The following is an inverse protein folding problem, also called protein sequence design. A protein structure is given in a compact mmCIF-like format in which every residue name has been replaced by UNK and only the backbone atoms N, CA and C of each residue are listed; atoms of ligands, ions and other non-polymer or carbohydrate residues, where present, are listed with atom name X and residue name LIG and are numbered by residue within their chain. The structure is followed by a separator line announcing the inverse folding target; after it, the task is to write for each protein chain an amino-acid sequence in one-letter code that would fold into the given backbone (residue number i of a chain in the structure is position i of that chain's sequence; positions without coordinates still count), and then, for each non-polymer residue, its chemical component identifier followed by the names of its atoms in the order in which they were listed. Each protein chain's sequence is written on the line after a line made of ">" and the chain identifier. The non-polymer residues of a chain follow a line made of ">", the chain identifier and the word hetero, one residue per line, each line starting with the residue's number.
data_IF_438502046915
#
_entry.id   IF_438502046915
#
_cell.length_a   1.000
_cell.length_b   1.000
_cell.length_c   1.000
_cell.angle_alpha   90.00
_cell.angle_beta   90.00
_cell.angle_gamma   90.00
#
_symmetry.space_group_name_H-M   'P 1'
#
loop_
_entity.id
_entity.type
_entity.pdbx_description
1 polymer ?
#
# COMPACT_ATOMS: atom_id res chain seq x y z
N UNK A 1 -13.03 -9.86 -40.14
CA UNK A 1 -14.28 -8.53 -39.99
C UNK A 1 -14.31 -8.86 -38.06
N UNK A 2 -14.23 -8.23 -37.01
CA UNK A 2 -14.25 -8.59 -35.59
C UNK A 2 -15.92 -8.87 -35.23
N UNK A 3 -15.96 -9.78 -35.36
CA UNK A 3 -17.45 -10.49 -34.97
C UNK A 3 -17.81 -10.32 -34.13
N UNK A 4 -18.39 -9.92 -33.00
CA UNK A 4 -19.08 -9.90 -31.62
C UNK A 4 -19.33 -11.49 -31.18
N UNK A 5 -18.32 -12.13 -30.51
CA UNK A 5 -18.00 -13.22 -29.78
C UNK A 5 -16.72 -14.14 -30.42
N UNK A 6 -16.48 -13.35 -31.54
CA UNK A 6 -15.26 -13.68 -32.01
C UNK A 6 -13.32 -13.91 -31.40
N UNK A 7 -12.99 -14.77 -31.21
CA UNK A 7 -11.97 -14.98 -30.28
C UNK A 7 -11.18 -13.73 -30.26
N UNK A 8 -10.71 -13.15 -31.57
CA UNK A 8 -10.09 -12.03 -31.22
C UNK A 8 -11.11 -10.50 -30.98
N UNK A 9 -12.04 -10.96 -30.91
CA UNK A 9 -12.89 -9.81 -30.06
C UNK A 9 -12.67 -9.68 -28.83
N UNK A 10 -12.72 -11.30 -27.91
CA UNK A 10 -12.05 -11.65 -26.55
C UNK A 10 -11.36 -11.32 -26.11
N UNK A 11 -9.84 -11.36 -27.03
CA UNK A 11 -8.66 -10.96 -27.14
C UNK A 11 -8.40 -9.36 -26.70
N UNK A 12 -9.08 -8.84 -27.92
CA UNK A 12 -9.07 -7.37 -27.68
C UNK A 12 -9.68 -6.47 -26.54
N UNK A 13 -10.95 -7.28 -25.87
CA UNK A 13 -11.19 -6.95 -24.82
C UNK A 13 -10.71 -7.07 -23.53
N UNK A 14 -9.87 -8.35 -23.63
CA UNK A 14 -9.07 -8.75 -22.40
C UNK A 14 -7.61 -7.69 -22.18
N UNK A 15 -7.23 -7.37 -23.53
CA UNK A 15 -6.41 -6.36 -23.19
C UNK A 15 -6.68 -4.90 -22.67
N UNK A 16 -8.17 -4.59 -23.38
CA UNK A 16 -8.32 -3.56 -22.67
C UNK A 16 -8.51 -3.27 -21.30
N UNK A 17 -9.38 -4.62 -20.71
CA UNK A 17 -9.11 -4.86 -19.60
C UNK A 17 -8.38 -4.56 -18.53
N UNK A 18 -7.03 -4.82 -18.85
CA UNK A 18 -6.05 -5.41 -18.46
C UNK A 18 -5.07 -4.07 -18.36
N UNK A 19 -5.29 -3.50 -19.41
CA UNK A 19 -4.54 -1.41 -19.37
C UNK A 19 -5.72 -0.82 -18.40
N UNK A 20 -6.87 -1.21 -18.42
CA UNK A 20 -7.87 -0.13 -17.77
C UNK A 20 -7.53 -0.55 -16.21
N UNK A 21 -7.11 -1.62 -15.48
CA UNK A 21 -6.49 -2.05 -14.55
C UNK A 21 -5.49 -1.65 -14.13
N UNK A 22 -4.72 -1.19 -15.15
CA UNK A 22 -3.53 -1.18 -14.73
C UNK A 22 -3.40 0.44 -14.70
N UNK A 23 -4.20 1.13 -15.58
CA UNK A 23 -3.87 2.66 -15.52
C UNK A 23 -4.98 3.25 -14.03
N UNK A 24 -5.88 2.32 -13.61
CA UNK A 24 -6.69 2.74 -12.17
C UNK A 24 -5.73 2.39 -11.12
N UNK A 25 -4.93 1.53 -11.19
CA UNK A 25 -3.94 1.04 -10.37
C UNK A 25 -3.00 2.56 -9.93
N UNK A 26 -2.46 2.66 -10.93
CA UNK A 26 -1.64 3.70 -11.47
C UNK A 26 -2.02 5.26 -11.05
N UNK A 27 -3.67 5.31 -10.34
CA UNK A 27 -4.05 6.27 -10.38
C UNK A 27 -3.98 7.58 -11.43
N UNK A 28 -3.86 7.27 -12.58
CA UNK A 28 -3.66 8.38 -13.82
C UNK A 28 -5.42 8.09 -14.54
N UNK A 29 -6.14 8.74 -14.18
CA UNK A 29 -7.54 8.54 -14.76
C UNK A 29 -7.57 8.63 -16.05
N UNK A 30 -7.11 9.48 -16.51
CA UNK A 30 -6.63 9.77 -18.15
C UNK A 30 -6.33 9.03 -19.09
N UNK A 31 -5.44 7.82 -18.57
CA UNK A 31 -5.45 7.24 -19.04
C UNK A 31 -6.46 6.03 -19.41
N UNK A 32 -6.94 5.81 -18.15
CA UNK A 32 -8.31 5.04 -18.28
C UNK A 32 -9.62 5.84 -19.22
N UNK A 33 -9.33 6.83 -19.11
CA UNK A 33 -10.77 7.32 -20.12
C UNK A 33 -10.27 7.39 -21.44
N UNK A 34 -8.94 7.73 -22.00
CA UNK A 34 -8.58 7.52 -22.82
C UNK A 34 -8.74 5.94 -23.23
N UNK A 35 -8.36 4.82 -22.97
CA UNK A 35 -8.81 3.36 -23.45
C UNK A 35 -10.06 3.17 -23.42
N UNK A 36 -10.75 3.66 -22.48
CA UNK A 36 -12.25 3.21 -22.62
C UNK A 36 -12.88 4.02 -24.10
N UNK A 37 -12.33 5.27 -24.17
CA UNK A 37 -12.57 5.87 -25.66
C UNK A 37 -11.90 5.02 -26.50
N UNK A 38 -11.03 4.80 -26.75
CA UNK A 38 -10.27 4.14 -27.77
C UNK A 38 -10.61 2.46 -28.15
N UNK A 39 -11.38 1.97 -27.16
CA UNK A 39 -12.69 0.89 -27.24
C UNK A 39 -13.16 1.23 -27.91
N UNK A 40 -14.48 1.93 -27.55
CA UNK A 40 -15.30 1.90 -28.13
C UNK A 40 -15.11 2.49 -29.39
N UNK A 41 -14.44 3.44 -29.92
CA UNK A 41 -14.11 3.82 -31.33
C UNK A 41 -13.90 2.25 -31.46
N UNK A 42 -12.77 1.47 -31.54
CA UNK A 42 -12.52 0.13 -32.17
C UNK A 42 -13.62 -0.58 -32.40
N UNK A 43 -14.35 -0.81 -31.35
CA UNK A 43 -15.66 -1.34 -31.30
C UNK A 43 -17.06 -0.71 -32.42
N UNK A 44 -16.78 0.09 -32.46
CA UNK A 44 -17.42 1.45 -33.56
C UNK A 44 -16.83 0.93 -34.71
N UNK A 45 -16.00 0.92 -34.93
CA UNK A 45 -15.38 0.78 -36.31
C UNK A 45 -15.16 -0.73 -36.95
N UNK A 46 -14.84 -1.44 -36.06
CA UNK A 46 -14.95 -3.13 -36.11
C UNK A 46 -16.35 -3.85 -35.64
N UNK A 47 -16.93 -3.35 -35.09
CA UNK A 47 -18.38 -4.51 -34.59
C UNK A 47 -19.72 -3.79 -35.43
N UNK A 48 -20.33 -4.40 -35.85
CA UNK A 48 -21.88 -3.99 -35.99
C UNK A 48 -22.58 -3.83 -35.03
N UNK A 49 -22.16 -3.40 -34.13
CA UNK A 49 -22.64 -2.70 -32.72
C UNK A 49 -23.06 -1.51 -32.94
N UNK A 50 -24.35 -0.80 -33.63
CA UNK A 50 -24.81 0.50 -33.68
C UNK A 50 -25.11 1.05 -32.53
N UNK A 51 -24.36 1.30 -31.51
CA UNK A 51 -24.50 2.24 -30.23
C UNK A 51 -25.75 3.11 -30.44
N UNK A 52 -25.56 3.74 -31.28
CA UNK A 52 -26.25 5.19 -31.62
C UNK A 52 -27.94 4.58 -31.74
N UNK A 53 -27.96 3.22 -32.75
CA UNK A 53 -29.53 2.81 -32.89
C UNK A 53 -29.78 2.59 -31.74
N UNK A 54 -29.24 1.72 -30.70
CA UNK A 54 -30.03 1.34 -29.31
C UNK A 54 -30.28 2.84 -28.86
N UNK A 55 -29.71 3.21 -28.44
CA UNK A 55 -30.07 5.01 -27.75
C UNK A 55 -31.00 5.74 -28.27
N UNK A 56 -31.10 5.54 -30.24
CA UNK A 56 -32.24 6.75 -30.91
C UNK A 56 -33.54 5.53 -30.13
N UNK A 57 -33.55 4.15 -30.29
CA UNK A 57 -34.26 3.32 -30.18
C UNK A 57 -35.43 3.67 -28.84
N UNK A 58 -34.59 3.59 -27.77
CA UNK A 58 -35.18 3.57 -26.53
C UNK A 58 -34.25 4.75 -25.41
N UNK A 59 -34.37 5.58 -25.65
CA UNK A 59 -33.94 6.93 -24.74
C UNK A 59 -33.89 6.84 -23.78
N UNK A 60 -35.08 6.61 -22.94
CA UNK A 60 -35.41 6.28 -21.86
C UNK A 60 -34.90 5.56 -21.38
N UNK A 61 -34.44 4.01 -21.51
CA UNK A 61 -33.59 3.33 -21.27
C UNK A 61 -32.49 3.31 -21.26
N UNK A 62 -31.70 4.12 -22.12
CA UNK A 62 -30.60 4.13 -21.95
C UNK A 62 -29.96 5.38 -20.72
N UNK A 63 -31.46 5.90 -20.57
CA UNK A 63 -31.18 6.96 -19.44
C UNK A 63 -31.43 6.13 -18.04
N UNK A 64 -32.21 5.10 -18.08
CA UNK A 64 -32.21 4.65 -17.14
C UNK A 64 -31.29 4.12 -16.50
N UNK A 65 -30.14 3.09 -17.69
CA UNK A 65 -29.16 2.91 -17.72
C UNK A 65 -27.78 3.97 -16.92
N UNK A 66 -27.72 5.17 -17.43
CA UNK A 66 -26.60 6.49 -17.18
C UNK A 66 -27.45 6.38 -15.70
N UNK A 67 -28.88 6.69 -15.13
CA UNK A 67 -28.71 7.02 -13.71
C UNK A 67 -28.40 5.95 -13.01
N UNK A 68 -28.62 4.58 -13.26
CA UNK A 68 -28.24 3.69 -12.32
C UNK A 68 -27.35 3.26 -12.18
N UNK A 69 -26.22 3.09 -13.04
CA UNK A 69 -24.68 3.67 -13.23
C UNK A 69 -23.91 4.65 -12.52
N UNK A 70 -24.55 6.33 -12.42
CA UNK A 70 -24.40 6.95 -11.34
C UNK A 70 -24.63 6.59 -9.73
N UNK A 71 -25.93 6.07 -9.74
CA UNK A 71 -26.37 5.67 -8.06
C UNK A 71 -25.33 4.60 -7.34
N UNK A 72 -25.11 3.52 -8.43
CA UNK A 72 -24.43 2.03 -8.19
C UNK A 72 -22.65 2.81 -7.66
N UNK A 73 -22.13 3.70 -8.44
CA UNK A 73 -21.12 4.22 -8.60
C UNK A 73 -20.91 5.28 -6.75
N UNK A 74 -21.78 6.03 -6.55
CA UNK A 74 -22.05 6.55 -5.72
C UNK A 74 -22.32 6.10 -4.54
N UNK A 75 -23.21 4.99 -4.40
CA UNK A 75 -22.96 3.72 -3.41
C UNK A 75 -21.46 3.59 -2.78
N UNK A 76 -21.19 2.63 -4.51
CA UNK A 76 -19.48 2.17 -4.34
C UNK A 76 -18.79 2.67 -3.73
N UNK A 77 -18.79 4.25 -3.95
CA UNK A 77 -17.85 5.05 -3.28
C UNK A 77 -17.28 5.19 -1.97
N UNK A 78 -18.63 4.87 -1.26
CA UNK A 78 -19.38 4.81 0.48
C UNK A 78 -18.23 3.89 0.73
N UNK A 79 -18.80 2.62 0.28
CA UNK A 79 -18.16 1.42 0.75
C UNK A 79 -16.54 1.29 0.37
N UNK A 80 -15.87 1.75 -0.46
CA UNK A 80 -14.38 2.06 -0.48
C UNK A 80 -13.72 3.07 -0.11
N UNK A 81 -14.19 4.30 0.21
CA UNK A 81 -13.94 4.89 1.38
C UNK A 81 -13.70 4.57 2.75
N UNK A 82 -14.55 3.62 3.47
CA UNK A 82 -14.99 2.61 4.62
C UNK A 82 -13.35 1.59 4.34
N UNK A 83 -13.17 1.11 3.44
CA UNK A 83 -12.48 0.12 3.33
C UNK A 83 -10.87 0.25 3.58
N UNK A 84 -10.70 2.06 2.48
CA UNK A 84 -9.71 2.59 2.69
C UNK A 84 -9.30 3.30 4.03
N UNK A 85 -10.51 3.87 4.55
CA UNK A 85 -9.82 4.24 5.99
C UNK A 85 -9.53 3.16 7.12
N UNK A 86 -10.07 1.90 6.81
CA UNK A 86 -9.81 0.65 7.73
C UNK A 86 -8.33 -0.17 7.77
N UNK A 87 -7.63 0.30 6.35
CA UNK A 87 -6.74 -0.06 5.68
C UNK A 87 -5.27 1.31 6.15
N UNK A 88 -5.55 2.17 6.27
CA UNK A 88 -5.09 3.44 7.32
C UNK A 88 -5.11 3.26 8.22
N UNK A 89 -6.23 2.79 9.26
CA UNK A 89 -6.20 2.26 10.55
C UNK A 89 -5.05 0.96 10.65
N UNK A 90 -4.92 0.02 10.30
CA UNK A 90 -4.62 -1.24 10.30
C UNK A 90 -3.40 -0.87 10.08
N UNK A 91 -2.88 -0.52 8.94
CA UNK A 91 -1.25 0.59 8.75
C UNK A 91 -0.85 1.09 9.94
N UNK A 92 -1.77 2.12 10.86
CA UNK A 92 -1.53 2.88 11.86
C UNK A 92 -1.23 1.71 13.34
N UNK A 93 -2.10 1.00 13.08
CA UNK A 93 -2.18 -0.13 14.20
C UNK A 93 -0.89 -0.95 13.92
N UNK A 94 -0.16 -1.24 13.03
CA UNK A 94 0.80 -2.25 12.78
C UNK A 94 2.20 -1.48 12.94
N UNK A 95 2.12 -0.01 12.39
CA UNK A 95 3.48 1.06 13.30
C UNK A 95 3.33 1.38 15.08
N UNK A 96 1.97 1.01 15.43
CA UNK A 96 2.35 1.71 16.74
C UNK A 96 2.36 -0.20 17.71
N UNK A 97 2.50 -1.27 17.04
CA UNK A 97 2.53 -2.70 17.39
C UNK A 97 4.10 -2.29 17.61
N UNK A 98 4.64 -1.87 16.71
CA UNK A 98 6.33 -2.07 16.08
C UNK A 98 6.53 -1.14 17.31
N UNK A 99 6.46 0.03 17.36
CA UNK A 99 7.41 1.24 18.07
C UNK A 99 6.88 0.49 19.78
N UNK A 100 5.83 -0.34 20.06
CA UNK A 100 5.55 -0.59 21.38
C UNK A 100 6.75 -2.17 21.87
N UNK A 101 6.82 -2.80 20.71
CA UNK A 101 7.85 -3.81 20.71
C UNK A 101 9.17 -3.79 20.73
N UNK A 102 9.73 -2.45 19.98
CA UNK A 102 10.70 -2.23 20.05
C UNK A 102 11.38 -1.20 21.50
N UNK A 103 10.43 -1.24 22.24
CA UNK A 103 9.94 -1.12 23.72
C UNK A 103 10.42 -1.61 24.93
N UNK A 104 10.32 -3.10 24.08
CA UNK A 104 9.79 -4.42 24.90
C UNK A 104 8.33 -4.36 25.76
N UNK A 105 7.57 -3.47 25.49
CA UNK A 105 5.93 -3.61 25.94
C UNK A 105 5.50 -4.19 25.13
N UNK A 106 5.17 -5.64 25.49
CA UNK A 106 4.63 -6.73 24.48
C UNK A 106 3.26 -6.39 25.15
N UNK A 107 2.08 -6.87 24.59
CA UNK A 107 0.73 -7.48 24.71
C UNK A 107 -0.51 -6.28 25.32
N UNK A 108 -0.05 -4.47 25.02
CA UNK A 108 -0.18 -3.55 25.59
C UNK A 108 -1.22 -3.22 24.32
N UNK A 109 -2.05 -2.43 23.93
CA UNK A 109 -2.35 -1.73 23.15
C UNK A 109 -2.59 -0.19 23.52
N UNK A 110 -2.58 0.14 24.42
CA UNK A 110 -2.10 1.68 24.68
C UNK A 110 -1.00 2.04 24.79
N UNK A 111 -0.67 2.98 24.23
CA UNK A 111 1.02 3.96 24.44
C UNK A 111 0.79 4.18 25.76
N UNK A 112 1.39 3.97 26.58
CA UNK A 112 2.26 4.66 28.00
C UNK A 112 2.07 5.58 27.99
N UNK A 113 1.59 6.50 29.26
CA UNK A 113 1.80 8.35 29.00
C UNK A 113 3.21 8.96 29.05
N UNK A 114 3.65 8.01 29.64
CA UNK A 114 5.58 8.95 29.69
C UNK A 114 5.81 8.58 27.57
N UNK A 115 5.60 7.63 27.30
CA UNK A 115 6.11 6.92 25.66
C UNK A 115 4.86 7.71 24.91
N UNK A 116 3.78 8.56 25.30
CA UNK A 116 3.18 9.23 24.00
C UNK A 116 3.77 10.29 23.38
N UNK A 117 4.52 11.31 24.07
CA UNK A 117 5.74 12.57 23.32
C UNK A 117 6.28 11.52 22.18
N UNK A 118 7.00 10.68 22.64
CA UNK A 118 8.10 9.34 21.69
C UNK A 118 7.51 8.76 20.52
N UNK A 119 5.92 8.73 21.13
CA UNK A 119 5.70 8.01 19.53
C UNK A 119 5.02 9.15 18.72
N UNK A 120 4.45 9.93 19.19
CA UNK A 120 3.56 11.26 18.32
C UNK A 120 5.20 11.39 17.63
N UNK A 121 6.29 11.47 17.91
CA UNK A 121 7.33 12.29 17.01
C UNK A 121 7.80 10.84 16.37
N UNK A 122 7.94 9.84 16.36
CA UNK A 122 7.79 8.51 15.60
C UNK A 122 6.97 8.51 14.30
N UNK A 123 6.07 8.38 15.14
CA UNK A 123 4.52 8.55 13.93
C UNK A 123 4.23 9.74 13.18
N UNK A 124 4.81 11.04 13.61
CA UNK A 124 5.27 12.44 13.39
C UNK A 124 5.77 12.13 11.42
N UNK A 125 7.58 11.29 11.88
CA UNK A 125 8.32 11.17 10.91
C UNK A 125 7.59 10.06 9.73
N UNK A 126 6.95 8.94 10.38
CA UNK A 126 6.33 8.07 9.69
C UNK A 126 5.39 8.47 8.53
N UNK A 127 4.14 9.23 9.53
CA UNK A 127 3.18 9.58 8.83
C UNK A 127 3.51 11.03 7.40
N UNK A 128 4.93 11.51 7.65
CA UNK A 128 5.56 12.68 6.71
C UNK A 128 6.51 12.08 5.57
N UNK A 129 6.85 10.64 5.76
CA UNK A 129 7.63 10.01 5.05
C UNK A 129 6.62 9.10 3.74
N UNK A 130 5.59 7.97 4.55
CA UNK A 130 5.26 6.78 3.97
C UNK A 130 3.83 7.68 3.19
N UNK A 131 3.30 9.07 2.68
CA UNK A 131 2.22 9.52 2.62
C UNK A 131 1.08 9.27 3.50
N UNK A 132 1.13 9.08 4.56
CA UNK A 132 0.59 8.80 5.73
C UNK A 132 -0.83 9.04 5.91
N UNK A 133 -0.15 11.05 6.03
CA UNK A 133 -1.47 12.39 6.11
C UNK A 133 -2.13 12.07 7.55
N UNK A 134 -1.57 11.29 7.85
CA UNK A 134 -2.61 11.32 9.00
C UNK A 134 -4.16 10.72 8.81
N UNK A 135 -4.83 10.90 10.03
CA UNK A 135 -6.69 10.91 9.65
C UNK A 135 -6.97 11.30 8.55
N UNK A 136 -7.41 9.94 7.53
CA UNK A 136 -7.48 10.59 5.98
C UNK A 136 -8.97 11.85 5.83
N UNK A 137 -8.45 12.98 5.54
CA UNK A 137 -10.02 13.61 5.09
C UNK A 137 -10.26 13.70 3.74
N UNK A 138 -11.53 13.35 3.57
CA UNK A 138 -12.84 13.33 2.24
C UNK A 138 -12.06 14.60 1.54
N UNK A 139 -11.75 15.80 1.99
CA UNK A 139 -12.20 17.12 1.45
C UNK A 139 -10.72 16.85 0.81
N UNK A 140 -9.74 15.86 1.08
CA UNK A 140 -8.08 15.97 0.73
C UNK A 140 -8.05 15.07 -0.12
N UNK A 141 -9.05 13.77 0.19
CA UNK A 141 -9.01 12.86 -1.23
C UNK A 141 -9.92 13.17 -2.35
N UNK A 142 -10.62 13.96 -2.09
CA UNK A 142 -11.88 14.54 -3.81
C UNK A 142 -11.84 13.65 -5.01
N UNK A 143 -10.32 13.87 -5.19
CA UNK A 143 -10.34 13.52 -7.03
C UNK A 143 -9.91 11.83 -6.67
N UNK A 144 -9.53 11.25 -5.67
CA UNK A 144 -9.32 9.18 -5.58
C UNK A 144 -11.01 9.11 -4.97
N UNK A 145 -11.99 9.60 -4.38
CA UNK A 145 -13.73 9.97 -4.38
C UNK A 145 -14.15 9.39 -5.63
N UNK A 146 -13.67 10.43 -6.42
CA UNK A 146 -14.20 11.38 -7.83
C UNK A 146 -13.99 9.53 -8.75
N UNK A 147 -12.97 9.51 -8.57
CA UNK A 147 -12.51 8.25 -9.42
C UNK A 147 -12.74 6.74 -9.22
N UNK A 148 -13.40 6.70 -7.63
CA UNK A 148 -14.00 5.33 -7.27
C UNK A 148 -15.50 5.91 -7.98
N UNK A 149 -16.24 6.90 -7.82
CA UNK A 149 -17.43 6.97 -8.39
C UNK A 149 -17.74 6.64 -9.90
N UNK A 150 -16.44 7.28 -11.07
CA UNK A 150 -16.14 7.12 -12.08
C UNK A 150 -16.11 5.66 -12.80
N UNK A 151 -15.48 4.50 -12.00
CA UNK A 151 -14.68 3.81 -12.01
C UNK A 151 -14.86 2.71 -11.97
N UNK A 152 -16.19 2.70 -10.58
CA UNK A 152 -16.74 1.83 -10.06
C UNK A 152 -16.56 -0.08 -9.90
N UNK A 153 -17.25 -0.46 -11.52
CA UNK A 153 -17.12 -1.21 -11.72
C UNK A 153 -15.50 -2.01 -11.73
N UNK A 154 -14.73 -1.44 -12.06
CA UNK A 154 -12.97 -2.00 -11.90
C UNK A 154 -12.60 -1.94 -10.81
N UNK A 155 -12.69 -0.71 -9.97
CA UNK A 155 -12.29 -0.55 -8.40
C UNK A 155 -13.53 -1.56 -7.33
N UNK A 156 -14.71 -1.90 -7.83
CA UNK A 156 -15.24 -3.28 -6.96
C UNK A 156 -14.64 -4.86 -7.70
N UNK A 157 -14.51 -5.00 -8.59
CA UNK A 157 -13.77 -5.94 -9.69
C UNK A 157 -12.07 -5.83 -8.51
N UNK A 158 -11.63 -5.07 -8.76
CA UNK A 158 -9.98 -5.32 -7.87
C UNK A 158 -10.09 -5.03 -6.79
N UNK A 159 -11.65 -4.82 -5.68
CA UNK A 159 -11.00 -4.61 -4.18
C UNK A 159 -11.17 -6.43 -3.72
N UNK A 160 -12.76 -6.69 -4.52
CA UNK A 160 -12.94 -8.17 -4.23
C UNK A 160 -11.56 -9.26 -5.08
N UNK A 161 -10.50 -8.94 -5.71
CA UNK A 161 -9.86 -9.88 -5.95
C UNK A 161 -8.56 -9.46 -5.29
N UNK A 162 -7.95 -8.58 -4.61
CA UNK A 162 -6.94 -8.16 -3.81
C UNK A 162 -6.79 -8.35 -2.78
N UNK A 163 -7.95 -7.92 -1.94
CA UNK A 163 -8.57 -8.42 -0.41
C UNK A 163 -7.99 -9.76 -0.19
N UNK A 164 -9.10 -10.95 -0.52
CA UNK A 164 -8.44 -12.22 -0.43
C UNK A 164 -7.23 -12.82 -0.63
N UNK A 165 -6.35 -12.08 -2.00
CA UNK A 165 -5.00 -12.48 -1.94
C UNK A 165 -4.02 -11.80 -0.92
N UNK A 166 -3.98 -11.14 -0.86
CA UNK A 166 -3.57 -10.15 0.29
C UNK A 166 -3.83 -11.05 1.76
N UNK A 167 -4.21 -11.61 2.15
CA UNK A 167 -4.96 -12.25 2.85
C UNK A 167 -4.36 -14.00 2.79
N UNK A 168 -4.82 -14.02 2.05
CA UNK A 168 -3.55 -15.51 1.51
C UNK A 168 -1.97 -15.30 1.88
N UNK A 169 -1.90 -14.42 1.19
CA UNK A 169 -0.27 -14.59 0.63
C UNK A 169 0.08 -14.14 2.59
N UNK A 170 -0.69 -13.01 2.98
CA UNK A 170 -0.14 -12.50 4.63
C UNK A 170 -0.54 -14.21 5.54
N UNK A 171 -1.15 -15.24 5.23
CA UNK A 171 -1.32 -16.26 5.80
C UNK A 171 -0.30 -17.02 5.38
N UNK A 172 0.18 -17.02 4.48
CA UNK A 172 1.49 -18.33 3.84
C UNK A 172 3.02 -17.20 4.12
N UNK A 173 3.09 -15.84 4.45
CA UNK A 173 3.94 -15.48 5.09
C UNK A 173 4.28 -15.69 6.66
N UNK A 174 2.91 -15.52 7.33
CA UNK A 174 3.20 -15.92 9.03
C UNK A 174 3.53 -17.32 8.73
N UNK A 175 3.42 -18.49 8.46
CA UNK A 175 3.77 -19.66 8.47
C UNK A 175 4.92 -20.07 8.20
N UNK A 176 5.20 -18.89 6.62
CA UNK A 176 6.71 -19.70 6.28
C UNK A 176 7.64 -18.82 7.33
N UNK A 177 7.34 -17.90 7.81
CA UNK A 177 8.01 -16.74 8.46
C UNK A 177 8.92 -17.94 9.80
N UNK A 178 7.75 -18.74 10.49
CA UNK A 178 8.59 -19.55 11.38
C UNK A 178 9.30 -20.46 10.85
N UNK A 179 9.36 -21.40 9.97
CA UNK A 179 9.84 -21.99 8.99
C UNK A 179 11.23 -21.51 8.99
N UNK A 180 11.02 -20.27 8.25
CA UNK A 180 12.83 -19.09 8.52
C UNK A 180 13.27 -19.36 9.34
N UNK A 181 12.85 -18.61 10.35
CA UNK A 181 13.22 -18.47 11.80
C UNK A 181 13.81 -19.63 12.49
N UNK A 182 12.99 -20.49 12.49
CA UNK A 182 13.76 -22.08 12.96
C UNK A 182 14.82 -22.72 11.80
N UNK A 183 14.83 -22.65 10.57
CA UNK A 183 16.55 -22.99 9.82
C UNK A 183 17.37 -21.88 10.34
N UNK A 184 17.24 -20.35 10.20
CA UNK A 184 18.30 -19.47 11.02
C UNK A 184 18.38 -19.74 12.42
N UNK A 185 17.66 -20.32 13.53
CA UNK A 185 17.91 -20.61 14.32
C UNK A 185 19.06 -21.67 14.44
N UNK A 186 18.84 -22.52 13.92
CA UNK A 186 19.01 -24.36 13.71
C UNK A 186 21.18 -23.61 13.12
N UNK A 187 21.17 -22.38 12.01
CA UNK A 187 21.89 -22.47 11.32
C UNK A 187 22.89 -21.76 12.15
N UNK A 188 22.31 -20.97 13.27
CA UNK A 188 23.15 -19.25 13.27
C UNK A 188 23.26 -20.48 15.16
N UNK A 189 23.07 -21.69 15.10
CA UNK A 189 23.00 -22.33 17.01
C UNK A 189 24.36 -22.52 17.30
N UNK A 190 25.30 -21.77 18.55
CA UNK A 190 26.12 -21.93 18.67
C UNK A 190 27.88 -20.74 18.27
N UNK A 191 26.97 -19.84 17.47
CA UNK A 191 27.55 -18.54 17.12
C UNK A 191 27.44 -17.67 18.15
N UNK A 192 26.27 -17.78 18.79
CA UNK A 192 26.35 -17.16 19.90
C UNK A 192 27.44 -16.80 20.73
N UNK A 193 27.80 -18.14 21.27
CA UNK A 193 28.95 -18.30 22.17
C UNK A 193 30.22 -17.52 21.88
N UNK A 194 30.55 -17.48 20.81
CA UNK A 194 31.67 -16.65 19.78
C UNK A 194 31.60 -15.21 20.64
N UNK A 195 30.66 -14.88 20.89
CA UNK A 195 30.24 -12.90 20.74
C UNK A 195 30.37 -12.75 22.07
N UNK A 196 30.41 -14.05 23.37
CA UNK A 196 30.59 -14.06 25.09
C UNK A 196 31.85 -13.68 25.53
N UNK A 197 31.91 -12.69 25.79
CA UNK A 197 34.05 -12.84 26.94
C UNK A 197 33.38 -14.00 27.51
N UNK A 198 34.67 -14.48 27.76
CA UNK A 198 35.03 -15.92 28.48
C UNK A 198 34.79 -15.26 30.00
N UNK A 199 33.72 -15.93 30.47
CA UNK A 199 33.47 -16.20 31.75
C UNK A 199 32.68 -14.83 32.02
N UNK A 200 31.34 -14.24 31.25
CA UNK A 200 30.62 -13.65 31.15
C UNK A 200 29.31 -14.54 31.98
N UNK A 201 28.63 -14.32 32.67
CA UNK A 201 27.28 -15.48 33.07
C UNK A 201 26.66 -15.36 32.09
N UNK A 202 25.97 -16.47 31.85
CA UNK A 202 25.22 -16.77 30.19
C UNK A 202 23.66 -16.51 31.87
N UNK A 203 23.47 -15.26 32.16
CA UNK A 203 22.26 -14.58 32.25
C UNK A 203 21.31 -13.95 31.08
N UNK A 204 20.49 -14.62 30.56
CA UNK A 204 18.97 -14.10 29.28
C UNK A 204 18.90 -13.18 29.23
N UNK A 205 19.71 -11.96 29.77
CA UNK A 205 19.74 -10.33 29.49
C UNK A 205 21.26 -10.05 29.07
N UNK A 206 21.28 -10.27 27.92
CA UNK A 206 22.56 -9.73 27.10
C UNK A 206 22.45 -8.12 26.82
N UNK A 207 22.65 -7.13 27.45
CA UNK A 207 22.11 -5.94 27.29
C UNK A 207 22.23 -5.64 25.33
N UNK A 208 21.31 -5.61 24.19
CA UNK A 208 21.28 -5.29 23.26
C UNK A 208 22.34 -4.51 22.75
N UNK A 209 23.74 -4.99 21.64
CA UNK A 209 24.43 -3.96 21.30
C UNK A 209 24.29 -2.68 21.36
N UNK A 210 25.08 -1.58 21.32
CA UNK A 210 24.38 0.05 21.66
C UNK A 210 24.47 0.22 19.96
N UNK A 211 25.40 -0.87 19.26
CA UNK A 211 24.58 -0.88 17.69
C UNK A 211 23.26 -1.25 17.22
N UNK A 212 22.57 -1.75 18.04
CA UNK A 212 21.07 -1.96 17.61
C UNK A 212 20.00 -0.91 18.63
N UNK A 213 20.13 -0.23 19.36
CA UNK A 213 19.64 0.64 20.29
C UNK A 213 19.52 2.20 19.01
N UNK A 214 20.20 2.05 18.06
CA UNK A 214 20.53 3.56 17.09
C UNK A 214 20.86 4.23 18.34
N UNK A 215 21.71 4.66 19.04
CA UNK A 215 22.37 5.30 19.42
C UNK A 215 23.57 5.82 19.02
N UNK A 216 23.62 7.05 18.08
CA UNK A 216 24.68 7.03 16.68
C UNK A 216 25.77 7.12 17.99
N UNK A 217 27.16 6.63 17.39
CA UNK A 217 28.07 6.60 18.15
C UNK A 217 28.43 8.26 17.42
N UNK A 218 29.02 9.12 18.53
CA UNK A 218 29.34 10.14 18.01
C UNK A 218 31.04 9.94 17.47
N UNK A 219 30.29 10.97 16.10
CA UNK A 219 31.90 10.76 15.06
C UNK A 219 32.65 11.59 15.85
N UNK A 220 33.82 11.33 16.11
CA UNK A 220 34.86 11.85 16.54
C UNK A 220 34.67 13.59 15.85
N UNK A 221 35.01 14.37 16.88
CA UNK A 221 34.64 16.24 16.29
C UNK A 221 35.95 16.42 15.44
N UNK A 222 35.83 15.92 14.13
CA UNK A 222 36.97 16.52 13.24
C UNK A 222 37.07 18.13 13.55
N UNK A 223 36.27 19.09 14.40
CA UNK A 223 37.05 20.63 14.60
C UNK A 223 38.72 19.98 15.60
N UNK A 224 39.14 19.30 16.13
CA UNK A 224 40.43 19.31 16.22
C UNK A 224 41.58 18.80 15.47
N UNK A 225 41.29 19.11 14.59
CA UNK A 225 43.09 19.46 13.35
C UNK A 225 43.65 20.32 13.66
N UNK A 226 45.07 19.73 14.18
CA UNK A 226 45.75 20.99 14.39
C UNK A 226 46.20 21.94 13.40
N UNK A 227 45.73 23.41 13.05
CA UNK A 227 46.49 24.11 12.04
C UNK A 227 47.43 23.99 12.41
N UNK A 228 48.02 23.58 10.99
CA UNK A 228 49.46 23.35 10.46
C UNK A 228 49.93 24.65 10.64
N UNK A 229 51.35 25.08 10.96
CA UNK A 229 51.82 26.30 10.88
C UNK A 229 52.10 26.67 9.64
N UNK A 230 52.14 27.64 9.55
CA UNK A 230 52.69 28.47 8.16
C UNK A 230 54.20 28.61 7.92
N UNK A 231 55.08 28.16 7.18
CA UNK A 231 56.54 28.50 6.99
C UNK A 231 56.60 29.85 7.01
N UNK A 232 57.94 30.30 7.68
CA UNK A 232 58.39 31.42 7.53
C UNK A 232 59.11 31.92 6.28
N UNK A 233 59.51 33.18 5.94
CA UNK A 233 59.88 33.43 4.70
C UNK A 233 60.73 34.65 5.52
#
# INVERSE_FOLDING_TARGET
>A
MLAVGGVLFWILLSVVCLLLIVAVEFERPGWATVSVIATFLLLGFFGDFNVWLAVKGNPLIALGFFFAYVVVGVLWSFGKWWFFVRNKRDEYEECKARFLRDKGIENTSVVPDNLKKEWSQQFGRYATRDYYGGKPKARENKARILTWMIYWPWSMFWTLINDPIKRFFKFIYERLQKVYQKIADSVYKGVEDDFLPPGAPLDDELPFSPLERGEEIPLPDDTQKPRGGAPAK
#
